data_IF_674363020344
#
_entry.id   IF_674363020344
#
_cell.length_a   1.000
_cell.length_b   1.000
_cell.length_c   1.000
_cell.angle_alpha   90.00
_cell.angle_beta   90.00
_cell.angle_gamma   90.00
#
_symmetry.space_group_name_H-M   'P 1'
#
loop_
_entity.id
_entity.type
_entity.pdbx_description
1 polymer ?
#
# COMPACT_ATOMS: atom_id res chain seq x y z
N UNK A 1 -7.77 21.63 8.22
CA UNK A 1 -6.96 20.18 7.70
C UNK A 1 -5.96 20.47 7.01
N UNK A 2 -4.48 19.97 7.46
CA UNK A 2 -3.80 20.61 6.07
C UNK A 2 -2.91 19.77 5.30
N UNK A 3 -3.75 19.56 4.05
CA UNK A 3 -3.39 19.03 3.24
C UNK A 3 -1.85 18.63 3.04
N UNK A 4 -0.98 17.67 3.17
CA UNK A 4 0.60 17.27 2.55
C UNK A 4 0.39 17.84 1.05
N UNK A 5 1.30 19.29 1.42
CA UNK A 5 1.66 19.44 -0.28
C UNK A 5 2.84 18.61 -0.47
N UNK A 6 2.57 17.29 -1.49
CA UNK A 6 3.56 17.06 -2.27
C UNK A 6 3.96 17.37 -3.38
N UNK A 7 5.25 17.80 -3.18
CA UNK A 7 6.21 18.82 -4.30
C UNK A 7 6.52 17.69 -5.66
N UNK A 8 5.48 19.02 -7.04
CA UNK A 8 5.81 18.20 -7.88
C UNK A 8 6.99 17.16 -8.65
N UNK A 9 7.14 16.49 -8.10
CA UNK A 9 8.37 15.36 -8.40
C UNK A 9 9.00 15.47 -10.33
N UNK A 10 10.26 16.13 -10.20
CA UNK A 10 10.70 15.95 -12.00
C UNK A 10 10.86 14.34 -12.01
N UNK A 11 9.76 13.75 -12.43
CA UNK A 11 10.12 12.22 -12.54
C UNK A 11 8.69 11.11 -12.59
N UNK A 12 9.06 10.14 -12.66
CA UNK A 12 7.77 9.36 -12.16
C UNK A 12 8.29 9.11 -11.04
N UNK A 13 6.52 8.43 -10.29
CA UNK A 13 6.95 8.12 -9.08
C UNK A 13 6.26 6.64 -8.13
N UNK A 14 6.66 5.54 -8.20
CA UNK A 14 6.21 4.28 -7.67
C UNK A 14 5.61 4.77 -6.61
N UNK A 15 4.54 4.02 -6.48
CA UNK A 15 3.51 4.29 -4.99
C UNK A 15 2.81 3.20 -4.90
N UNK A 16 2.40 2.74 -3.95
CA UNK A 16 1.94 1.61 -2.93
C UNK A 16 0.51 1.90 -2.40
N UNK A 17 -0.55 1.29 -2.99
CA UNK A 17 -1.71 1.45 -2.13
C UNK A 17 -2.31 0.36 -1.10
N UNK A 18 -2.42 0.84 -0.11
CA UNK A 18 -2.86 -0.48 0.91
C UNK A 18 -4.70 -0.12 0.90
N UNK A 19 -5.89 -1.57 0.83
CA UNK A 19 -6.75 -1.56 0.70
C UNK A 19 -7.06 -1.69 2.60
N UNK A 20 -8.26 -0.88 3.03
CA UNK A 20 -9.15 -1.43 4.15
C UNK A 20 -9.23 -2.66 4.41
N UNK A 21 -9.69 -2.90 3.60
CA UNK A 21 -9.63 -4.48 3.09
C UNK A 21 -9.81 -5.71 1.92
N UNK A 22 -8.98 -6.90 1.68
CA UNK A 22 -8.59 -7.33 0.96
C UNK A 22 -9.82 -7.90 -0.08
N UNK A 23 -9.21 -7.43 -1.55
CA UNK A 23 -10.70 -7.72 -2.49
C UNK A 23 -10.22 -8.99 -3.19
N UNK A 24 -10.65 -10.32 -3.13
CA UNK A 24 -10.03 -11.71 -2.98
C UNK A 24 -8.93 -11.79 -2.47
N UNK A 25 -7.99 -11.74 -3.42
CA UNK A 25 -6.48 -12.02 -2.55
C UNK A 25 -5.30 -10.81 -3.42
N UNK A 26 -6.19 -9.92 -3.54
CA UNK A 26 -5.71 -8.48 -3.46
C UNK A 26 -5.50 -7.42 -1.91
N UNK A 27 -4.40 -6.74 -1.57
CA UNK A 27 -4.83 -6.43 -0.56
C UNK A 27 -3.77 -5.16 -0.93
N UNK A 28 -3.06 -5.02 -1.89
CA UNK A 28 -2.53 -4.07 -2.20
C UNK A 28 -2.20 -3.82 -3.58
N UNK A 29 -2.27 -2.17 -4.65
CA UNK A 29 -1.88 -2.27 -5.68
C UNK A 29 -0.75 -1.35 -5.40
N UNK A 30 0.30 -1.79 -6.92
CA UNK A 30 1.59 -1.03 -7.01
C UNK A 30 1.26 -0.56 -8.66
N UNK A 31 1.60 1.03 -8.83
CA UNK A 31 1.89 1.39 -9.76
C UNK A 31 2.49 2.20 -9.72
N UNK A 32 2.95 3.32 -11.10
CA UNK A 32 3.88 4.21 -11.57
C UNK A 32 3.28 5.57 -12.22
N UNK A 33 3.51 6.78 -11.70
CA UNK A 33 2.68 7.73 -12.09
C UNK A 33 4.09 9.56 -12.33
N UNK A 34 3.93 10.06 -13.52
CA UNK A 34 4.52 11.19 -13.06
C UNK A 34 3.41 12.42 -12.83
N UNK A 35 2.34 12.20 -12.51
CA UNK A 35 1.63 13.29 -11.66
C UNK A 35 0.67 12.10 -10.67
N UNK A 36 1.43 12.27 -9.54
CA UNK A 36 1.17 11.49 -8.45
C UNK A 36 -0.41 11.64 -8.13
N UNK A 37 -0.60 12.80 -7.58
CA UNK A 37 -1.89 13.81 -7.36
C UNK A 37 -3.03 13.24 -8.07
N UNK A 38 -2.91 13.75 -9.41
CA UNK A 38 -3.48 13.26 -10.47
C UNK A 38 -3.88 11.81 -10.50
N UNK A 39 -3.07 11.15 -10.30
CA UNK A 39 -3.32 9.81 -10.68
C UNK A 39 -4.13 9.18 -9.22
N UNK A 40 -3.79 9.67 -7.87
CA UNK A 40 -5.01 9.11 -6.61
C UNK A 40 -6.32 9.81 -6.85
N UNK A 41 -5.89 11.12 -7.55
CA UNK A 41 -7.87 11.33 -7.63
C UNK A 41 -8.16 10.86 -8.97
N UNK A 42 -7.59 10.02 -10.22
CA UNK A 42 -8.71 9.13 -10.73
C UNK A 42 -8.80 7.85 -9.63
N UNK A 43 -8.10 7.07 -9.06
CA UNK A 43 -8.51 6.20 -8.26
C UNK A 43 -9.33 6.21 -7.89
N UNK A 44 -9.31 7.18 -6.83
CA UNK A 44 -10.70 7.71 -5.52
C UNK A 44 -11.46 7.68 -6.65
N UNK A 45 -11.94 8.43 -7.63
CA UNK A 45 -13.11 8.56 -8.63
C UNK A 45 -13.44 6.72 -9.26
N UNK A 46 -12.42 6.05 -9.35
CA UNK A 46 -12.71 4.78 -9.76
C UNK A 46 -12.41 4.84 -10.83
N UNK A 47 -12.01 5.56 -11.54
CA UNK A 47 -11.24 5.67 -12.92
C UNK A 47 -9.90 5.19 -13.66
N UNK A 48 -9.03 5.03 -12.30
CA UNK A 48 -7.34 5.20 -12.59
C UNK A 48 -7.35 3.51 -13.16
N UNK A 49 -7.87 2.28 -12.14
CA UNK A 49 -7.94 1.12 -12.87
C UNK A 49 -8.44 0.08 -12.47
N UNK A 50 -9.33 -0.55 -13.29
CA UNK A 50 -10.29 -1.87 -13.32
C UNK A 50 -10.24 -1.95 -11.30
N UNK A 51 -9.20 -2.32 -11.08
CA UNK A 51 -9.09 -2.87 -9.83
C UNK A 51 -9.68 -2.05 -8.62
N UNK A 52 -8.67 -0.70 -8.64
CA UNK A 52 -9.54 0.58 -7.52
C UNK A 52 -10.62 0.80 -7.94
N UNK A 53 -10.97 0.83 -9.05
CA UNK A 53 -12.85 0.57 -9.82
C UNK A 53 -13.86 0.25 -8.42
N UNK A 54 -12.92 -1.52 -8.86
CA UNK A 54 -14.09 -2.41 -7.84
C UNK A 54 -13.72 -2.25 -6.90
N UNK A 55 -13.04 -1.92 -6.00
CA UNK A 55 -12.31 -1.75 -4.51
C UNK A 55 -13.78 -0.32 -4.14
N UNK A 56 -13.66 0.84 -5.05
CA UNK A 56 -14.17 1.61 -4.73
C UNK A 56 -16.11 1.12 -4.70
N UNK A 57 -16.63 0.48 -5.95
CA UNK A 57 -17.79 0.13 -5.94
C UNK A 57 -18.40 -1.03 -4.96
N UNK A 58 -17.36 -1.73 -4.43
CA UNK A 58 -17.37 -2.88 -3.18
C UNK A 58 -17.53 -1.46 -1.44
N UNK A 59 -17.33 -0.11 -1.72
CA UNK A 59 -17.14 0.74 -0.47
C UNK A 59 -15.63 0.25 0.37
N UNK A 60 -14.48 -0.45 -0.22
CA UNK A 60 -13.33 -0.50 0.34
C UNK A 60 -12.66 0.76 -0.27
N UNK A 61 -12.52 1.74 1.36
CA UNK A 61 -11.38 2.54 1.32
C UNK A 61 -10.16 1.74 1.13
N UNK A 62 -8.98 2.49 0.41
CA UNK A 62 -7.73 3.02 0.38
C UNK A 62 -6.27 4.15 0.29
N UNK A 63 -5.56 4.00 0.88
CA UNK A 63 -4.94 5.18 1.16
C UNK A 63 -3.67 5.02 0.74
N UNK A 64 -2.60 5.58 0.30
CA UNK A 64 -0.92 5.89 -0.15
C UNK A 64 -0.17 5.91 0.82
N UNK A 65 0.38 4.76 1.07
CA UNK A 65 0.88 3.87 2.08
C UNK A 65 2.66 4.31 2.01
N UNK A 66 3.00 4.16 1.05
CA UNK A 66 4.52 4.73 0.53
C UNK A 66 4.66 5.05 -0.78
N UNK A 67 5.72 5.85 -1.02
CA UNK A 67 6.11 5.87 -2.61
C UNK A 67 7.64 6.11 -2.71
N UNK A 68 8.09 5.89 -3.83
CA UNK A 68 9.47 5.76 -4.43
C UNK A 68 9.55 6.21 -5.09
N UNK A 69 10.96 6.96 -5.26
CA UNK A 69 11.09 7.59 -6.42
C UNK A 69 11.70 6.66 -7.86
N UNK A 70 11.11 6.84 -9.26
CA UNK A 70 11.31 5.84 -10.47
C UNK A 70 10.35 5.77 -10.94
N UNK A 71 10.05 4.80 -12.05
CA UNK A 71 9.03 4.66 -12.79
C UNK A 71 8.91 3.09 -12.99
N UNK A 72 8.56 2.91 -14.07
CA UNK A 72 8.10 1.50 -14.72
C UNK A 72 9.15 0.10 -14.33
N UNK A 73 10.49 0.27 -14.63
CA UNK A 73 11.79 -0.58 -14.11
C UNK A 73 11.64 -0.60 -12.73
N UNK A 74 11.52 0.38 -11.63
CA UNK A 74 11.02 -0.05 -9.78
C UNK A 74 9.78 -0.22 -9.83
N UNK A 75 8.65 -0.33 -10.31
CA UNK A 75 7.53 -1.23 -10.21
C UNK A 75 7.48 -2.45 -10.74
N UNK A 76 8.15 -2.67 -11.52
CA UNK A 76 8.09 -4.13 -12.38
C UNK A 76 9.13 -4.96 -11.39
N UNK A 77 10.60 -4.07 -11.08
CA UNK A 77 11.15 -4.94 -10.01
C UNK A 77 10.26 -5.41 -9.01
N UNK A 78 9.43 -3.77 -7.94
CA UNK A 78 8.47 -4.52 -6.96
C UNK A 78 7.48 -5.59 -7.30
N UNK A 79 6.85 -5.89 -8.51
CA UNK A 79 5.91 -6.66 -8.44
C UNK A 79 6.71 -7.54 -8.71
N UNK A 80 7.86 -8.27 -9.58
CA UNK A 80 8.57 -9.69 -9.61
C UNK A 80 9.11 -9.45 -7.97
N UNK A 81 9.33 -8.88 -7.25
CA UNK A 81 9.65 -9.10 -5.92
C UNK A 81 8.37 -10.18 -5.09
N UNK A 82 7.00 -9.96 -5.45
CA UNK A 82 6.04 -10.21 -5.03
C UNK A 82 5.95 -9.79 -3.07
N UNK A 83 6.81 -9.29 -2.91
CA UNK A 83 6.76 -8.70 -1.57
C UNK A 83 5.95 -7.30 -0.82
N UNK A 84 4.56 -7.32 -0.97
CA UNK A 84 3.95 -5.96 -1.57
C UNK A 84 3.45 -6.17 0.16
N UNK A 85 3.17 -7.09 1.08
CA UNK A 85 2.68 -6.56 2.67
C UNK A 85 3.96 -6.72 3.31
N UNK A 86 5.42 -6.62 2.90
CA UNK A 86 6.61 -6.39 3.36
C UNK A 86 7.11 -5.08 2.89
N UNK A 87 6.82 -4.47 2.10
CA UNK A 87 6.53 -3.23 1.46
C UNK A 87 5.62 -2.07 1.94
N UNK A 88 4.39 -2.65 2.25
CA UNK A 88 3.91 -1.50 3.06
C UNK A 88 4.06 -1.71 4.80
N UNK A 89 3.88 -0.40 4.57
CA UNK A 89 4.62 -0.18 6.71
C UNK A 89 3.15 -0.63 7.41
N UNK A 90 2.21 -0.29 6.98
CA UNK A 90 0.78 -0.80 7.73
C UNK A 90 1.05 -2.38 8.00
N UNK A 91 1.03 -3.05 7.16
CA UNK A 91 0.51 -4.67 7.22
C UNK A 91 1.91 -4.99 8.05
N UNK A 92 3.43 -4.62 7.88
CA UNK A 92 4.35 -4.61 8.52
C UNK A 92 4.51 -4.04 10.01
N UNK A 93 4.10 -3.16 10.17
CA UNK A 93 3.66 -3.03 11.60
C UNK A 93 2.44 -4.00 12.32
N UNK A 94 1.94 -4.77 11.52
CA UNK A 94 0.09 -5.78 12.06
C UNK A 94 1.53 -7.22 12.27
N UNK A 95 2.30 -7.06 11.26
CA UNK A 95 3.24 -8.47 11.54
C UNK A 95 4.20 -8.66 12.63
N UNK A 96 4.64 -7.34 12.61
CA UNK A 96 5.28 -7.45 14.11
C UNK A 96 4.90 -7.14 15.30
N UNK A 97 3.56 -6.80 15.15
CA UNK A 97 2.23 -6.53 16.38
C UNK A 97 2.25 -8.23 16.88
N UNK A 98 1.94 -8.92 16.20
CA UNK A 98 1.71 -10.56 16.14
C UNK A 98 3.00 -11.52 16.53
N UNK A 99 3.75 -11.15 15.69
CA UNK A 99 5.51 -11.66 16.34
C UNK A 99 5.37 -11.58 17.98
N UNK A 100 5.30 -9.89 18.46
CA UNK A 100 5.54 -9.37 19.67
C UNK A 100 4.64 -10.59 21.13
N UNK A 101 3.44 -10.45 20.39
CA UNK A 101 2.07 -10.91 21.22
C UNK A 101 2.41 -12.28 21.39
N UNK A 102 2.85 -13.16 19.97
CA UNK A 102 3.24 -14.53 20.45
C UNK A 102 4.55 -14.61 21.25
N UNK A 103 5.15 -13.84 21.12
CA UNK A 103 6.77 -14.17 22.28
C UNK A 103 6.60 -13.88 23.45
N UNK A 104 5.81 -12.72 24.04
CA UNK A 104 5.20 -12.86 24.85
C UNK A 104 4.51 -13.99 25.58
N UNK A 105 3.45 -14.45 24.96
CA UNK A 105 2.20 -15.58 25.91
C UNK A 105 3.38 -16.46 25.35
N UNK A 106 4.39 -17.05 24.96
CA UNK A 106 5.58 -18.15 24.38
C UNK A 106 6.35 -17.77 25.75
N UNK A 107 6.70 -16.69 26.32
CA UNK A 107 7.82 -16.33 27.70
C UNK A 107 7.11 -16.88 28.42
N UNK A 108 5.66 -16.18 29.03
CA UNK A 108 5.05 -16.47 30.07
C UNK A 108 4.42 -17.79 30.21
N UNK A 109 4.14 -18.71 29.61
CA UNK A 109 4.24 -20.32 29.21
C UNK A 109 4.96 -20.86 29.50
N UNK A 110 6.44 -20.26 29.66
CA UNK A 110 7.50 -21.27 29.95
C UNK A 110 8.25 -20.63 31.36
N UNK A 111 7.52 -19.37 31.98
CA UNK A 111 7.78 -19.26 33.35
C UNK A 111 6.57 -19.33 34.32
N UNK A 112 5.86 -20.51 33.82
CA UNK A 112 5.05 -20.76 34.53
C UNK A 112 4.83 -22.59 35.24
#
# INVERSE_FOLDING_TARGET
MSIPRHTKQRGAVVYLLHFSRPLAHAKHYLGSAKNLDERLAEHQRGQGARLTQVVIELGITFECVRTWKGGRKEERQFKNWKKATALCPLCRQEVNAKRRERYQHRKEAANQ
#
